data_IF_658075347214
#
_entry.id   IF_658075347214
#
_cell.length_a   1.000
_cell.length_b   1.000
_cell.length_c   1.000
_cell.angle_alpha   90.00
_cell.angle_beta   90.00
_cell.angle_gamma   90.00
#
_symmetry.space_group_name_H-M   'P 1'
#
loop_
_entity.id
_entity.type
_entity.pdbx_description
1 polymer ?
#
# COMPACT_ATOMS: atom_id res chain seq x y z
N UNK A 1 -10.59 -3.68 -33.28
CA UNK A 1 -9.98 -2.27 -33.20
C UNK A 1 -8.64 -2.46 -33.03
N UNK A 2 -8.04 -1.91 -34.14
CA UNK A 2 -6.33 -1.22 -33.56
C UNK A 2 -6.82 -0.09 -32.11
N UNK A 3 -5.91 -0.58 -31.11
CA UNK A 3 -5.83 0.84 -29.88
C UNK A 3 -4.84 1.96 -30.23
N UNK A 4 -4.28 1.65 -31.54
CA UNK A 4 -3.33 2.80 -32.40
C UNK A 4 -3.50 2.71 -33.49
N UNK A 5 -3.99 3.72 -34.28
CA UNK A 5 -3.20 3.79 -36.16
C UNK A 5 -2.09 3.09 -36.27
N UNK A 6 -1.59 2.27 -36.99
CA UNK A 6 -0.54 1.53 -37.99
C UNK A 6 1.13 2.89 -37.80
N UNK A 7 1.63 2.54 -36.80
CA UNK A 7 2.68 3.11 -37.17
C UNK A 7 2.57 4.50 -36.26
N UNK A 8 1.06 4.40 -35.46
CA UNK A 8 1.41 5.94 -34.24
C UNK A 8 1.42 5.34 -32.84
N UNK A 9 1.29 4.10 -32.85
CA UNK A 9 1.71 3.46 -31.26
C UNK A 9 3.08 4.14 -30.81
N UNK A 10 3.26 3.86 -29.20
CA UNK A 10 4.31 4.00 -28.52
C UNK A 10 5.05 2.71 -28.64
N UNK A 11 6.65 2.62 -28.91
CA UNK A 11 7.74 1.78 -28.90
C UNK A 11 7.18 0.58 -28.08
N UNK A 12 7.21 -0.99 -28.12
CA UNK A 12 6.51 -1.80 -27.34
C UNK A 12 7.06 -1.59 -25.81
N UNK A 13 8.13 -1.37 -25.88
CA UNK A 13 9.43 -1.56 -24.50
C UNK A 13 8.90 -0.14 -23.71
N UNK A 14 8.07 0.72 -24.54
CA UNK A 14 7.69 2.17 -23.91
C UNK A 14 6.62 1.85 -22.97
N UNK A 15 5.68 1.32 -23.82
CA UNK A 15 4.48 0.88 -23.28
C UNK A 15 4.68 -0.07 -22.38
N UNK A 16 5.05 -0.75 -21.99
CA UNK A 16 5.27 -1.95 -21.29
C UNK A 16 5.97 -1.29 -19.63
N UNK A 17 7.19 -0.67 -19.93
CA UNK A 17 7.47 0.67 -18.29
C UNK A 17 6.55 1.35 -18.87
N UNK A 18 5.81 1.84 -19.19
CA UNK A 18 4.34 3.17 -18.57
C UNK A 18 3.38 1.71 -17.68
N UNK A 19 2.82 1.13 -18.56
CA UNK A 19 2.34 0.37 -17.87
C UNK A 19 3.15 -0.83 -16.47
N UNK A 20 3.63 -0.91 -16.62
CA UNK A 20 4.49 -0.91 -15.28
C UNK A 20 4.79 0.25 -13.96
N UNK A 21 4.90 1.20 -14.78
CA UNK A 21 5.08 2.71 -13.92
C UNK A 21 3.36 2.73 -12.63
N UNK A 22 2.22 2.74 -13.69
CA UNK A 22 1.09 2.93 -13.82
C UNK A 22 0.44 1.58 -12.63
N UNK A 23 1.06 0.44 -12.48
CA UNK A 23 0.97 -0.56 -11.97
C UNK A 23 1.40 -0.54 -10.78
N UNK A 24 2.65 -0.14 -10.16
CA UNK A 24 3.48 0.24 -9.49
C UNK A 24 3.12 1.18 -8.53
N UNK A 25 3.12 2.82 -9.07
CA UNK A 25 2.88 3.83 -8.92
C UNK A 25 1.71 4.17 -8.59
N UNK A 26 0.33 4.54 -9.07
CA UNK A 26 -0.90 4.82 -9.01
C UNK A 26 -1.50 4.45 -7.68
N UNK A 27 -2.39 5.11 -7.61
CA UNK A 27 -3.64 5.42 -6.69
C UNK A 27 -4.97 5.18 -7.19
N UNK A 28 -5.59 4.46 -6.62
CA UNK A 28 -7.47 3.95 -6.81
C UNK A 28 -8.63 4.93 -6.48
N UNK A 29 -8.73 5.74 -7.40
CA UNK A 29 -10.22 6.78 -6.95
C UNK A 29 -11.34 5.55 -7.41
N UNK A 30 -11.65 5.62 -6.42
CA UNK A 30 -13.17 5.25 -6.97
C UNK A 30 -14.00 6.85 -7.16
N UNK A 31 -15.01 6.54 -8.30
CA UNK A 31 -15.26 7.83 -8.74
C UNK A 31 -16.90 7.36 -8.56
N UNK A 32 -17.67 7.14 -7.19
CA UNK A 32 -18.97 6.79 -6.74
C UNK A 32 -19.72 7.34 -7.76
N UNK A 33 -20.88 6.61 -8.25
CA UNK A 33 -21.79 7.36 -8.86
C UNK A 33 -21.75 7.05 -10.69
N UNK A 34 -20.58 7.08 -10.96
CA UNK A 34 -20.15 6.62 -12.47
C UNK A 34 -19.62 4.77 -13.31
N UNK A 35 -19.58 4.60 -11.49
CA UNK A 35 -18.78 2.49 -11.89
C UNK A 35 -17.48 2.29 -12.53
N UNK A 36 -16.76 4.05 -12.27
CA UNK A 36 -15.61 4.04 -13.24
C UNK A 36 -14.70 4.14 -11.80
N UNK A 37 -13.33 3.19 -12.12
CA UNK A 37 -12.51 3.11 -11.70
C UNK A 37 -11.02 3.45 -12.14
N UNK A 38 -10.94 4.79 -11.35
CA UNK A 38 -9.30 5.11 -12.12
C UNK A 38 -7.90 5.13 -11.64
N UNK A 39 -7.20 5.16 -11.69
CA UNK A 39 -5.44 5.47 -11.59
C UNK A 39 -5.41 7.22 -11.30
N UNK A 40 -4.88 6.97 -10.02
CA UNK A 40 -3.70 8.54 -10.31
C UNK A 40 -2.46 8.37 -9.88
N UNK A 41 -1.42 9.15 -11.13
CA UNK A 41 -0.53 8.71 -10.88
C UNK A 41 0.08 10.66 -9.62
N UNK A 42 0.43 10.44 -8.88
CA UNK A 42 0.73 11.61 -7.84
C UNK A 42 2.53 11.42 -7.38
N UNK A 43 3.38 12.06 -8.16
CA UNK A 43 4.52 12.03 -8.39
C UNK A 43 5.10 11.89 -6.58
N UNK A 44 4.85 13.04 -5.79
CA UNK A 44 5.69 13.27 -4.77
C UNK A 44 5.22 11.92 -3.59
N UNK A 45 3.79 11.46 -3.69
CA UNK A 45 3.28 10.08 -3.29
C UNK A 45 3.96 8.94 -3.99
N UNK A 46 4.51 8.86 -5.20
CA UNK A 46 4.85 7.92 -5.25
C UNK A 46 5.70 7.05 -4.96
N UNK A 47 6.77 8.74 -4.31
CA UNK A 47 8.13 8.27 -3.36
C UNK A 47 7.86 7.71 -2.11
N UNK A 48 7.05 8.00 -1.75
CA UNK A 48 6.72 7.42 -0.46
C UNK A 48 6.89 5.85 0.09
N UNK A 49 7.86 5.36 0.65
CA UNK A 49 7.62 3.90 1.10
C UNK A 49 6.59 3.87 1.39
N UNK A 50 6.57 1.85 1.59
CA UNK A 50 5.37 1.59 2.52
C UNK A 50 5.70 1.22 4.07
N UNK A 51 4.73 1.60 5.23
CA UNK A 51 4.68 0.88 6.11
C UNK A 51 3.41 -0.13 6.87
N UNK A 52 3.44 -0.85 7.23
CA UNK A 52 1.58 -1.23 8.06
C UNK A 52 1.88 -0.53 9.07
N UNK A 53 2.12 0.14 9.73
CA UNK A 53 2.50 1.19 10.73
C UNK A 53 2.63 2.70 10.21
N UNK A 54 2.30 3.25 9.27
CA UNK A 54 2.44 4.36 9.01
C UNK A 54 2.69 5.44 9.87
N UNK A 55 3.34 6.90 9.45
CA UNK A 55 3.65 8.08 10.42
C UNK A 55 2.39 9.14 9.30
N UNK A 56 2.41 8.63 7.81
CA UNK A 56 1.04 9.08 7.29
C UNK A 56 -0.13 8.96 7.02
N UNK A 57 -1.09 9.24 6.35
CA UNK A 57 -2.24 8.70 6.23
C UNK A 57 -2.33 9.32 4.58
N UNK A 58 -3.44 9.40 3.81
CA UNK A 58 -3.76 9.56 2.81
C UNK A 58 -4.99 9.96 2.53
N UNK A 59 -5.50 10.80 1.60
CA UNK A 59 -6.95 10.56 0.85
C UNK A 59 -6.82 11.35 -0.23
N UNK A 60 -8.31 10.95 -1.27
CA UNK A 60 -8.41 11.64 -2.37
C UNK A 60 -9.62 12.70 -2.13
N UNK A 61 -9.28 14.28 -2.37
CA UNK A 61 -9.96 14.91 -2.39
C UNK A 61 -11.75 14.99 -3.32
N UNK A 62 -12.52 15.48 -3.31
CA UNK A 62 -13.42 15.44 -3.96
C UNK A 62 -13.26 16.05 -5.68
N UNK A 63 -12.28 16.84 -5.51
CA UNK A 63 -11.89 17.41 -6.34
C UNK A 63 -10.65 16.64 -7.21
N UNK A 64 -10.20 15.69 -6.63
CA UNK A 64 -8.91 14.63 -7.13
C UNK A 64 -7.80 14.71 -6.61
N UNK A 65 -7.51 15.83 -5.56
CA UNK A 65 -6.72 16.17 -5.19
C UNK A 65 -5.66 15.00 -4.43
N UNK A 66 -4.14 14.67 -4.50
CA UNK A 66 -4.06 13.81 -3.37
C UNK A 66 -3.89 14.81 -1.79
N UNK A 67 -4.37 14.51 -0.58
CA UNK A 67 -4.31 15.41 0.80
C UNK A 67 -3.39 13.90 1.28
N UNK A 68 -2.21 14.57 2.16
CA UNK A 68 -1.52 14.03 2.64
C UNK A 68 -1.37 14.63 4.14
N UNK A 69 -1.46 13.44 5.40
CA UNK A 69 -1.92 13.95 6.61
C UNK A 69 -0.55 13.12 7.51
N UNK A 70 -0.31 14.05 8.13
CA UNK A 70 0.62 13.25 9.22
C UNK A 70 -0.60 12.83 10.48
N UNK A 71 -0.22 11.01 11.04
CA UNK A 71 -0.84 10.79 12.03
C UNK A 71 -0.36 10.47 12.89
N UNK A 72 0.93 10.79 13.34
CA UNK A 72 2.06 11.20 14.36
C UNK A 72 2.90 12.57 13.89
N UNK A 73 3.95 12.56 15.15
CA UNK A 73 4.38 13.72 15.12
C UNK A 73 5.71 13.10 14.06
N UNK A 74 6.10 13.90 13.15
CA UNK A 74 7.41 14.06 12.11
C UNK A 74 8.45 14.38 12.75
N UNK A 75 9.49 14.22 13.32
CA UNK A 75 10.46 15.09 12.98
C UNK A 75 11.40 15.46 11.86
N UNK A 76 11.91 16.54 11.64
CA UNK A 76 12.95 16.30 10.61
C UNK A 76 14.13 15.33 10.42
N UNK A 77 14.05 14.92 9.09
CA UNK A 77 15.47 14.09 8.35
C UNK A 77 14.34 12.09 8.62
N UNK A 78 13.16 12.27 9.71
CA UNK A 78 12.22 11.06 9.71
C UNK A 78 12.05 10.85 8.02
N UNK A 79 12.04 9.35 7.70
CA UNK A 79 10.92 9.37 6.52
C UNK A 79 9.93 9.53 6.76
N UNK A 80 8.98 9.88 5.72
CA UNK A 80 7.52 9.89 5.41
C UNK A 80 6.84 8.57 4.63
N UNK A 81 6.41 7.75 5.49
CA UNK A 81 5.58 6.87 5.06
C UNK A 81 4.14 6.60 5.40
N UNK A 82 3.47 5.81 3.96
CA UNK A 82 2.12 5.51 4.11
C UNK A 82 1.53 4.49 3.75
N UNK A 83 0.44 3.43 4.01
CA UNK A 83 -0.31 2.18 3.40
C UNK A 83 -0.11 2.15 2.48
N UNK A 84 0.34 0.93 1.79
CA UNK A 84 0.04 0.82 0.49
C UNK A 84 -1.09 -0.37 0.35
N UNK A 85 -1.22 -1.03 1.82
CA UNK A 85 -2.81 -1.77 2.06
C UNK A 85 -3.55 -0.59 2.10
N UNK A 86 -4.77 -1.59 2.34
CA UNK A 86 -6.72 -1.06 2.94
C UNK A 86 -6.23 -0.72 4.49
N UNK A 87 -7.36 -0.30 5.00
CA UNK A 87 -7.47 -0.45 6.26
C UNK A 87 -7.73 -1.86 6.33
N UNK A 88 -8.35 -2.23 5.93
CA UNK A 88 -8.86 -3.74 6.49
C UNK A 88 -7.61 -4.83 6.06
N UNK A 89 -6.83 -4.45 5.21
CA UNK A 89 -5.84 -5.66 4.83
C UNK A 89 -4.78 -5.04 6.20
N UNK A 90 -4.59 -4.11 6.60
CA UNK A 90 -3.67 -3.84 7.72
C UNK A 90 -3.76 -4.80 9.22
N UNK A 91 -5.48 -4.73 9.00
CA UNK A 91 -5.87 -5.73 10.46
C UNK A 91 -5.63 -7.13 10.19
N UNK A 92 -4.83 -7.78 8.83
CA UNK A 92 -5.02 -9.05 8.43
C UNK A 92 -3.18 -9.35 9.38
N UNK A 93 -3.06 -10.53 9.70
CA UNK A 93 -1.66 -11.17 10.23
C UNK A 93 -0.37 -11.03 9.24
N UNK A 94 0.41 -10.42 10.14
CA UNK A 94 1.89 -10.23 9.49
C UNK A 94 2.22 -11.24 8.11
N UNK A 95 2.21 -12.37 8.37
CA UNK A 95 2.66 -13.15 7.25
C UNK A 95 1.66 -12.77 5.67
N UNK A 96 0.34 -12.90 6.40
CA UNK A 96 -0.82 -12.34 4.90
C UNK A 96 -0.47 -10.85 4.56
N UNK A 97 0.17 -9.72 5.07
CA UNK A 97 0.41 -8.00 4.83
C UNK A 97 1.49 -8.29 3.52
N UNK A 98 2.60 -9.53 4.41
CA UNK A 98 3.56 -9.42 2.95
C UNK A 98 3.53 -10.26 2.53
N UNK A 99 2.79 -11.94 2.20
CA UNK A 99 2.14 -11.92 1.36
C UNK A 99 1.51 -11.20 -0.13
N UNK A 100 1.21 -9.95 0.45
CA UNK A 100 -0.07 -9.35 -0.57
C UNK A 100 0.98 -8.51 -1.03
N UNK A 101 1.86 -7.63 0.00
CA UNK A 101 3.24 -6.76 -0.57
C UNK A 101 3.93 -7.25 -1.97
N UNK A 102 4.29 -8.31 -1.48
CA UNK A 102 5.00 -9.25 -2.35
C UNK A 102 4.40 -9.84 -3.74
N UNK A 103 3.31 -10.15 -3.67
CA UNK A 103 2.54 -10.09 -4.67
C UNK A 103 1.75 -8.84 -6.06
N UNK A 104 1.98 -7.73 -4.92
CA UNK A 104 1.46 -6.10 -5.51
C UNK A 104 2.30 -5.13 -6.20
N UNK A 105 3.86 -5.66 -5.40
CA UNK A 105 5.10 -4.17 -5.46
C UNK A 105 6.13 -5.39 -5.24
N UNK A 106 6.41 -6.34 -5.12
CA UNK A 106 7.61 -6.95 -5.20
C UNK A 106 8.90 -6.85 -4.42
N UNK A 107 8.23 -6.49 -3.21
CA UNK A 107 9.39 -6.82 -1.78
C UNK A 107 8.52 -7.20 -0.23
N UNK A 108 9.86 -7.28 0.39
CA UNK A 108 9.16 -8.05 1.94
C UNK A 108 9.42 -7.11 2.69
N UNK A 109 8.41 -6.74 3.19
CA UNK A 109 8.06 -5.67 4.53
C UNK A 109 9.19 -5.93 5.76
N UNK A 110 9.52 -4.80 5.90
CA UNK A 110 10.49 -5.10 7.33
C UNK A 110 10.14 -3.74 8.10
N UNK A 111 9.12 -3.06 8.05
CA UNK A 111 8.87 -1.89 9.02
C UNK A 111 8.59 -2.60 10.19
N UNK A 112 8.50 -1.56 11.25
CA UNK A 112 8.79 -1.83 12.94
C UNK A 112 7.55 -2.69 13.73
N UNK A 113 6.24 -3.10 12.86
CA UNK A 113 5.04 -3.46 13.09
C UNK A 113 5.54 -5.14 12.75
N UNK A 114 6.25 -5.23 11.28
CA UNK A 114 6.20 -6.56 10.63
C UNK A 114 7.50 -7.01 11.45
N UNK A 115 8.53 -6.30 11.69
CA UNK A 115 9.71 -6.89 12.34
C UNK A 115 9.55 -6.50 13.91
N UNK A 116 8.84 -6.23 14.43
CA UNK A 116 8.88 -6.29 15.99
C UNK A 116 8.74 -8.16 16.36
N UNK A 117 8.18 -8.71 17.53
CA UNK A 117 8.65 -9.68 18.54
C UNK A 117 7.07 -10.35 18.01
N UNK A 118 6.23 -9.92 17.91
CA UNK A 118 4.48 -10.18 18.28
C UNK A 118 3.92 -9.50 17.27
N UNK A 119 2.89 -10.33 16.34
CA UNK A 119 2.10 -10.31 15.70
C UNK A 119 0.99 -9.65 16.03
N UNK A 120 0.30 -8.40 16.55
CA UNK A 120 -0.59 -8.09 17.18
C UNK A 120 -1.74 -8.15 16.43
N UNK A 121 -2.26 -8.56 15.18
CA UNK A 121 -3.06 -9.27 14.24
C UNK A 121 -3.49 -10.77 14.70
N UNK A 122 -2.63 -11.21 15.09
CA UNK A 122 -2.72 -13.13 15.23
C UNK A 122 -2.49 -13.20 16.77
N UNK A 123 -4.01 -12.68 17.43
CA UNK A 123 -4.02 -13.38 19.14
C UNK A 123 -4.56 -14.69 18.94
N UNK A 124 -4.73 -15.47 20.09
CA UNK A 124 -5.57 -16.54 20.33
C UNK A 124 -5.24 -16.61 22.07
N UNK A 125 -6.79 -17.18 22.66
CA UNK A 125 -7.26 -17.59 23.57
C UNK A 125 -6.26 -19.21 24.17
N UNK A 126 -5.93 -18.88 25.01
CA UNK A 126 -4.88 -19.81 25.96
C UNK A 126 -6.06 -20.56 26.73
N UNK A 127 -6.26 -21.80 26.10
CA UNK A 127 -7.06 -23.01 26.49
C UNK A 127 -7.42 -23.54 27.85
N UNK A 128 -5.95 -22.82 28.56
CA UNK A 128 -5.67 -23.64 30.18
C UNK A 128 -6.43 -22.16 31.04
N UNK A 129 -5.75 -20.84 30.72
CA UNK A 129 -6.21 -20.08 31.99
C UNK A 129 -6.95 -18.61 31.30
N UNK A 130 -7.34 -19.17 29.84
CA UNK A 130 -8.29 -18.08 28.87
C UNK A 130 -7.67 -16.81 28.70
N UNK A 131 -6.26 -16.11 28.75
CA UNK A 131 -5.52 -15.38 28.63
C UNK A 131 -5.23 -15.36 27.42
N UNK A 132 -4.91 -14.23 26.84
CA UNK A 132 -4.87 -13.76 25.18
C UNK A 132 -3.02 -13.47 24.88
N UNK A 133 -3.04 -14.87 24.22
CA UNK A 133 -1.41 -14.57 22.98
C UNK A 133 -1.65 -14.63 22.10
N UNK A 134 -0.66 -13.85 21.24
CA UNK A 134 -0.41 -13.23 20.25
C UNK A 134 1.00 -14.35 19.67
N UNK A 135 0.89 -14.69 18.31
CA UNK A 135 1.85 -15.54 17.28
C UNK A 135 3.10 -14.06 17.42
N UNK A 136 4.13 -15.03 17.21
CA UNK A 136 5.21 -14.54 16.79
C UNK A 136 5.22 -13.80 15.52
N UNK A 137 5.62 -12.49 14.97
CA UNK A 137 5.82 -12.30 13.74
C UNK A 137 6.28 -12.69 12.41
N UNK A 138 6.88 -13.84 12.81
CA UNK A 138 7.68 -14.81 11.89
C UNK A 138 8.76 -14.43 10.82
N UNK A 139 10.25 -14.75 11.35
CA UNK A 139 11.13 -13.83 10.49
C UNK A 139 11.03 -14.88 8.87
#
# INVERSE_FOLDING_TARGET
>A
DLLWHPGLGPPALKLERLVLVWAFNCFNRNLEGAGLRAGILCQGAAMMSHACSPNAIWSLGSDGLFELRARSPVSPGHEVTIPYLSTGELCLATPIRRSMLSLAKDFFCMCQRCDGDLDDARGFLCPYCGGEAFAATCA
#
